data_IF_815001292214
#
_entry.id   IF_815001292214
#
_cell.length_a   1.000
_cell.length_b   1.000
_cell.length_c   1.000
_cell.angle_alpha   90.00
_cell.angle_beta   90.00
_cell.angle_gamma   90.00
#
_symmetry.space_group_name_H-M   'P 1'
#
loop_
_entity.id
_entity.type
_entity.pdbx_description
1 polymer ?
#
# COMPACT_ATOMS: atom_id res chain seq x y z
N UNK A 1 -4.07 -5.52 -22.63
CA UNK A 1 -5.31 -4.85 -22.85
C UNK A 1 -5.59 -3.80 -21.89
N UNK A 2 -6.00 -2.79 -22.25
CA UNK A 2 -6.47 -1.28 -21.13
C UNK A 2 -8.45 -2.03 -20.62
N UNK A 3 -8.67 -2.06 -19.75
CA UNK A 3 -9.87 -2.46 -19.66
C UNK A 3 -10.58 -1.32 -19.54
N UNK A 4 -11.85 -1.53 -20.30
CA UNK A 4 -13.06 -0.11 -20.74
C UNK A 4 -14.00 -0.02 -19.32
N UNK A 5 -13.70 -0.27 -18.10
CA UNK A 5 -14.18 -0.07 -17.11
C UNK A 5 -15.73 -0.82 -17.05
N UNK A 6 -15.88 -1.87 -17.47
CA UNK A 6 -17.13 -3.01 -17.71
C UNK A 6 -16.60 -3.66 -16.51
N UNK A 7 -15.97 -3.98 -15.81
CA UNK A 7 -15.19 -5.11 -15.57
C UNK A 7 -15.14 -4.74 -13.71
N UNK A 8 -16.06 -5.30 -12.90
CA UNK A 8 -16.10 -4.72 -11.31
C UNK A 8 -15.01 -6.17 -10.89
N UNK A 9 -14.33 -6.12 -10.08
CA UNK A 9 -13.42 -6.88 -9.88
C UNK A 9 -13.78 -7.98 -8.42
N UNK A 10 -14.60 -7.45 -7.90
CA UNK A 10 -15.15 -8.20 -6.74
C UNK A 10 -16.67 -8.75 -6.88
N UNK A 11 -16.73 -9.36 -7.66
CA UNK A 11 -18.26 -9.54 -7.76
C UNK A 11 -18.83 -11.16 -7.30
N UNK A 12 -20.07 -11.22 -6.66
CA UNK A 12 -20.54 -11.87 -5.68
C UNK A 12 -20.95 -13.37 -7.48
N UNK A 13 -20.67 -14.15 -7.07
CA UNK A 13 -20.38 -15.17 -8.52
C UNK A 13 -22.59 -15.84 -8.52
N UNK A 14 -22.73 -15.33 -6.89
CA UNK A 14 -24.63 -16.12 -7.31
C UNK A 14 -25.59 -15.28 -7.96
N UNK A 15 -24.97 -13.68 -7.53
CA UNK A 15 -25.76 -12.65 -7.83
C UNK A 15 -25.37 -11.74 -8.90
N UNK A 16 -23.85 -11.66 -9.04
CA UNK A 16 -23.34 -11.04 -10.36
C UNK A 16 -23.00 -9.88 -10.08
N UNK A 17 -23.82 -8.89 -8.73
CA UNK A 17 -23.15 -7.29 -8.44
C UNK A 17 -22.06 -7.49 -7.61
N UNK A 18 -21.65 -6.13 -6.90
CA UNK A 18 -20.20 -6.35 -6.62
C UNK A 18 -20.44 -6.54 -5.21
N UNK A 19 -19.42 -7.45 -4.65
CA UNK A 19 -19.20 -7.48 -3.10
C UNK A 19 -18.80 -6.40 -2.55
N UNK A 20 -19.04 -5.63 -1.57
CA UNK A 20 -19.21 -4.07 -1.56
C UNK A 20 -17.54 -4.21 -1.05
N UNK A 21 -16.89 -2.47 -1.53
CA UNK A 21 -15.69 -3.00 -1.25
C UNK A 21 -15.38 -3.00 0.53
N UNK A 22 -14.08 -3.52 0.67
CA UNK A 22 -13.41 -3.74 1.73
C UNK A 22 -13.49 -3.00 2.83
N UNK A 23 -13.69 -1.29 2.59
CA UNK A 23 -14.30 -0.27 3.41
C UNK A 23 -14.79 0.72 2.43
N UNK A 24 -15.84 1.37 3.17
CA UNK A 24 -16.22 2.86 2.15
C UNK A 24 -15.43 3.89 2.73
N UNK A 25 -14.35 3.63 3.15
CA UNK A 25 -13.63 4.93 4.04
C UNK A 25 -11.80 4.34 3.84
N UNK A 26 -11.28 5.25 4.43
CA UNK A 26 -9.68 5.19 4.64
C UNK A 26 -9.31 3.96 5.20
N UNK A 27 -8.40 2.91 4.73
CA UNK A 27 -7.34 2.35 5.82
C UNK A 27 -6.18 2.19 6.34
N UNK A 28 -5.86 3.70 6.32
CA UNK A 28 -4.34 4.08 6.91
C UNK A 28 -4.43 5.35 6.63
N UNK A 29 -3.21 5.71 7.07
CA UNK A 29 -2.86 7.51 7.06
C UNK A 29 -1.14 7.14 6.42
N UNK A 30 -0.76 7.90 5.31
CA UNK A 30 0.96 8.04 4.68
C UNK A 30 1.35 8.26 6.13
N UNK A 31 2.50 8.01 5.54
CA UNK A 31 3.49 9.19 6.52
C UNK A 31 3.92 10.85 6.22
N UNK A 32 2.63 11.54 5.48
CA UNK A 32 2.15 12.51 5.19
C UNK A 32 1.68 13.17 5.20
N UNK A 33 0.35 12.25 6.04
CA UNK A 33 -0.59 12.53 6.59
C UNK A 33 -1.81 12.54 5.32
N UNK A 34 -1.86 11.89 4.29
CA UNK A 34 -2.76 11.53 2.98
C UNK A 34 -3.40 10.44 3.72
N UNK A 35 -4.76 10.28 3.23
CA UNK A 35 -5.51 8.64 3.72
C UNK A 35 -5.32 7.96 2.75
N UNK A 36 -4.86 6.49 3.03
CA UNK A 36 -5.15 5.86 1.67
C UNK A 36 -6.22 4.74 1.81
N UNK A 37 -7.02 4.87 0.48
CA UNK A 37 -7.96 3.89 0.31
C UNK A 37 -8.08 2.81 -0.55
N UNK A 38 -8.79 1.46 0.16
CA UNK A 38 -8.44 0.66 -0.97
C UNK A 38 -8.17 0.79 -2.65
N UNK A 39 -7.65 0.32 -3.45
CA UNK A 39 -7.51 0.72 -4.39
C UNK A 39 -8.70 0.32 -5.44
N UNK A 40 -9.69 0.25 -5.02
CA UNK A 40 -11.37 0.11 -5.77
C UNK A 40 -11.89 1.61 -5.86
N UNK A 41 -12.60 1.72 -6.47
CA UNK A 41 -13.60 3.07 -6.13
C UNK A 41 -14.83 2.54 -5.11
N UNK A 42 -15.98 3.45 -4.98
CA UNK A 42 -16.99 3.50 -4.36
C UNK A 42 -17.50 2.08 -5.53
N UNK A 43 -17.36 1.92 -6.55
CA UNK A 43 -18.14 0.91 -7.70
C UNK A 43 -17.33 -0.20 -7.78
N UNK A 44 -16.12 -0.62 -6.59
CA UNK A 44 -15.46 -1.63 -7.00
C UNK A 44 -14.89 -2.01 -7.75
N UNK A 45 -14.76 -1.03 -8.86
CA UNK A 45 -13.83 -0.86 -10.23
C UNK A 45 -12.44 -0.43 -9.39
N UNK A 46 -11.30 -0.75 -10.59
CA UNK A 46 -10.00 -0.47 -10.25
C UNK A 46 -9.71 1.27 -10.60
N UNK A 47 -9.41 2.14 -9.56
CA UNK A 47 -9.29 3.15 -9.52
C UNK A 47 -8.24 3.44 -11.49
N UNK A 48 -7.21 2.60 -11.33
CA UNK A 48 -6.47 3.31 -12.16
C UNK A 48 -6.52 3.11 -13.51
N UNK A 49 -7.34 2.25 -13.90
CA UNK A 49 -8.04 2.11 -14.98
C UNK A 49 -9.50 2.84 -15.31
N UNK A 50 -9.92 3.78 -14.15
CA UNK A 50 -11.33 4.68 -14.55
C UNK A 50 -10.34 5.74 -14.95
N UNK A 51 -9.45 6.01 -14.64
CA UNK A 51 -8.52 7.24 -15.00
C UNK A 51 -9.11 8.53 -13.89
N UNK A 52 -9.26 7.32 -12.77
CA UNK A 52 -9.60 8.41 -11.25
C UNK A 52 -8.69 9.17 -10.67
N UNK A 53 -7.03 8.26 -10.93
CA UNK A 53 -6.01 8.43 -9.87
C UNK A 53 -5.14 8.89 -10.47
N UNK A 54 -3.92 9.61 -10.21
CA UNK A 54 -2.80 10.77 -11.25
C UNK A 54 -1.97 9.16 -11.39
N UNK A 55 -0.55 9.67 -11.56
CA UNK A 55 0.73 8.43 -11.69
C UNK A 55 0.90 8.46 -10.18
N UNK A 56 0.65 8.83 -9.18
CA UNK A 56 0.81 8.80 -7.73
C UNK A 56 -0.07 7.90 -6.99
N UNK A 57 -1.09 7.11 -7.84
CA UNK A 57 -2.23 7.32 -7.23
C UNK A 57 -3.25 7.98 -5.91
N UNK A 58 -2.96 8.98 -6.16
CA UNK A 58 -3.61 10.15 -5.83
C UNK A 58 -4.61 11.00 -6.50
N UNK A 59 -5.89 11.16 -5.76
CA UNK A 59 -6.72 11.80 -6.63
C UNK A 59 -7.58 12.56 -5.52
N UNK A 60 -8.11 13.88 -6.14
CA UNK A 60 -9.46 14.93 -5.08
C UNK A 60 -10.69 13.83 -5.82
N UNK A 61 -11.68 13.58 -4.79
CA UNK A 61 -12.76 13.29 -5.00
C UNK A 61 -13.79 13.77 -5.39
N UNK A 62 -14.60 13.63 -5.63
CA UNK A 62 -15.99 14.33 -6.21
C UNK A 62 -16.32 15.12 -5.02
N UNK A 63 -16.93 16.25 -5.25
CA UNK A 63 -17.22 17.10 -4.01
C UNK A 63 -16.00 17.99 -2.87
N UNK A 64 -14.44 17.78 -3.83
CA UNK A 64 -13.59 18.68 -3.30
C UNK A 64 -13.43 18.17 -2.28
N UNK A 65 -12.95 17.18 -1.64
CA UNK A 65 -12.13 16.92 -0.13
C UNK A 65 -10.57 16.64 -0.10
N UNK A 66 -10.58 16.42 0.66
CA UNK A 66 -8.87 16.86 0.78
C UNK A 66 -8.29 15.56 -0.42
N UNK A 67 -7.15 15.61 -1.10
CA UNK A 67 -6.36 14.77 -2.12
C UNK A 67 -6.12 13.29 -1.02
N UNK A 68 -6.13 12.29 -1.59
CA UNK A 68 -5.85 11.01 -0.63
C UNK A 68 -5.92 9.93 -2.05
N UNK A 69 -4.88 8.82 -1.58
CA UNK A 69 -4.11 7.65 -2.27
C UNK A 69 -5.12 6.63 -2.46
N UNK A 70 -5.44 5.81 -3.98
CA UNK A 70 -5.92 4.68 -4.12
C UNK A 70 -4.30 3.88 -4.51
N UNK A 71 -3.71 3.18 -3.55
CA UNK A 71 -2.89 2.05 -4.00
C UNK A 71 -1.40 2.75 -3.36
N UNK A 72 -0.49 1.96 -4.38
CA UNK A 72 0.70 2.48 -4.24
C UNK A 72 1.64 3.94 -4.34
N UNK A 73 1.77 4.91 -3.57
CA UNK A 73 2.71 6.31 -3.77
C UNK A 73 3.66 5.93 -4.41
N UNK A 74 4.26 4.91 -5.68
CA UNK A 74 5.38 4.70 -5.47
C UNK A 74 5.81 5.68 -7.18
N UNK A 75 6.76 6.47 -7.11
CA UNK A 75 7.37 6.97 -8.21
C UNK A 75 8.63 7.01 -8.24
N UNK A 76 9.17 6.47 -9.56
CA UNK A 76 10.38 5.92 -10.33
C UNK A 76 10.60 6.70 -11.49
N UNK A 77 10.06 7.51 -11.86
CA UNK A 77 9.91 7.84 -13.42
C UNK A 77 10.32 9.82 -13.04
N UNK A 78 10.96 9.96 -14.46
CA UNK A 78 11.80 11.41 -15.02
C UNK A 78 10.70 12.33 -14.06
N UNK A 79 10.77 13.15 -12.93
CA UNK A 79 9.91 13.94 -12.53
C UNK A 79 8.43 13.38 -11.83
N UNK A 80 9.01 12.41 -11.41
CA UNK A 80 7.95 11.83 -10.29
C UNK A 80 7.93 12.15 -9.07
N UNK A 81 7.42 12.92 -8.47
CA UNK A 81 7.17 13.46 -6.99
C UNK A 81 5.91 12.79 -6.10
N UNK A 82 6.34 11.23 -6.19
CA UNK A 82 4.90 10.78 -5.52
C UNK A 82 5.94 10.83 -3.78
N UNK A 83 4.36 10.06 -2.93
CA UNK A 83 5.30 9.82 -1.86
C UNK A 83 6.64 9.19 -1.74
N UNK A 84 7.13 8.49 -2.59
CA UNK A 84 8.49 7.70 -1.97
C UNK A 84 8.67 6.87 -3.45
N UNK A 85 10.31 6.49 -3.35
CA UNK A 85 10.77 6.02 -4.92
C UNK A 85 12.04 5.42 -4.69
N UNK A 86 12.88 4.90 -5.22
CA UNK A 86 14.19 4.16 -5.32
C UNK A 86 14.81 4.80 -4.33
N UNK A 87 14.84 6.22 -3.83
CA UNK A 87 15.87 7.52 -3.00
C UNK A 87 15.51 7.10 -1.82
N UNK A 88 14.22 6.93 -1.13
CA UNK A 88 14.11 6.62 0.25
C UNK A 88 14.24 5.23 0.70
N UNK A 89 15.14 4.34 0.10
CA UNK A 89 15.49 2.93 0.29
C UNK A 89 16.92 2.91 0.74
N UNK A 90 17.00 2.84 2.22
CA UNK A 90 17.95 2.99 2.86
C UNK A 90 18.16 2.39 3.84
N UNK A 91 19.68 1.65 3.86
CA UNK A 91 20.23 0.17 4.23
C UNK A 91 20.35 0.92 5.73
N UNK A 92 20.50 -0.27 6.71
CA UNK A 92 20.97 0.13 8.16
C UNK A 92 22.18 0.77 8.69
N UNK A 93 22.99 0.67 7.29
CA UNK A 93 24.33 1.73 7.36
C UNK A 93 24.50 2.86 7.09
N UNK A 94 22.83 3.45 6.60
CA UNK A 94 22.21 4.78 6.18
C UNK A 94 23.14 5.07 4.41
N UNK A 95 23.02 4.08 3.65
CA UNK A 95 23.33 4.09 2.13
C UNK A 95 22.17 3.79 1.54
N UNK A 96 22.03 4.41 0.62
CA UNK A 96 20.77 4.40 -0.10
C UNK A 96 20.70 2.83 -1.41
N UNK A 97 19.81 2.13 -1.49
CA UNK A 97 20.26 0.96 -2.02
C UNK A 97 18.91 0.09 -2.60
N UNK A 98 18.32 -0.23 -3.63
CA UNK A 98 17.29 -0.94 -3.89
C UNK A 98 17.39 -2.17 -3.07
N UNK A 99 18.34 -2.42 -2.47
CA UNK A 99 18.53 -3.82 -1.73
C UNK A 99 18.04 -3.56 -0.43
N UNK A 100 18.14 -2.05 -0.17
CA UNK A 100 17.60 -2.39 1.09
C UNK A 100 15.75 -2.59 1.67
N UNK A 101 15.41 -3.15 2.77
CA UNK A 101 14.04 -3.06 3.25
C UNK A 101 13.17 -1.70 2.49
N UNK A 102 12.09 -2.06 2.13
CA UNK A 102 11.30 -0.99 1.77
C UNK A 102 10.88 0.28 2.94
N UNK A 103 11.00 1.20 2.90
CA UNK A 103 10.71 2.46 3.35
C UNK A 103 9.25 1.49 4.48
N UNK A 104 8.93 2.74 5.56
CA UNK A 104 7.58 2.87 6.33
C UNK A 104 7.15 4.21 5.33
N UNK A 105 5.69 3.89 4.47
CA UNK A 105 5.11 4.77 3.46
C UNK A 105 3.72 4.77 4.41
N UNK A 106 3.77 4.27 5.40
CA UNK A 106 2.61 4.74 6.20
C UNK A 106 1.57 3.80 7.24
N UNK A 107 0.64 4.29 7.89
CA UNK A 107 -0.04 3.39 9.39
C UNK A 107 -1.19 3.18 8.64
N UNK A 108 -1.90 1.61 9.23
CA UNK A 108 -2.84 1.01 9.21
C UNK A 108 -4.06 1.62 10.07
N UNK A 109 -5.15 1.63 10.44
CA UNK A 109 -6.22 2.02 11.25
C UNK A 109 -6.13 1.28 12.57
N UNK A 110 -5.51 -0.07 12.24
CA UNK A 110 -5.48 -1.27 12.76
C UNK A 110 -4.17 -1.30 13.73
N UNK A 111 -2.97 -0.55 13.14
CA UNK A 111 -2.27 -0.15 14.21
C UNK A 111 -0.78 -0.79 13.50
N UNK A 112 -0.87 -1.49 12.18
CA UNK A 112 0.07 -1.66 11.54
C UNK A 112 1.34 -1.26 10.47
N UNK A 113 2.67 -1.22 10.44
CA UNK A 113 3.23 -0.35 9.50
C UNK A 113 2.68 -0.82 8.10
N UNK A 114 2.91 0.46 6.79
CA UNK A 114 2.48 -0.57 5.88
C UNK A 114 3.84 -0.15 5.06
N UNK A 115 4.30 -1.15 4.72
CA UNK A 115 5.90 -0.76 3.66
C UNK A 115 5.65 -0.48 2.21
N UNK A 116 6.36 0.52 1.96
CA UNK A 116 6.81 0.71 0.52
C UNK A 116 7.08 -1.07 -0.16
N UNK A 117 7.00 -0.84 -1.41
CA UNK A 117 6.71 -2.36 -2.58
C UNK A 117 8.47 -2.11 -2.25
N UNK A 118 8.78 -4.02 -2.81
CA UNK A 118 10.29 -4.14 -3.05
C UNK A 118 10.59 -3.93 -3.94
N UNK A 119 11.75 -3.51 -4.27
CA UNK A 119 12.30 -3.22 -5.54
C UNK A 119 13.70 -4.19 -5.86
N UNK A 120 14.10 -5.04 -5.12
CA UNK A 120 15.02 -5.98 -5.27
C UNK A 120 14.52 -7.44 -4.67
N UNK A 121 15.19 -8.88 -5.26
CA UNK A 121 14.62 -10.18 -4.30
C UNK A 121 15.66 -10.36 -3.32
N UNK A 122 16.44 -9.28 -3.39
CA UNK A 122 17.82 -9.57 -2.16
C UNK A 122 17.50 -8.82 -1.00
N UNK A 123 16.30 -8.00 -1.29
CA UNK A 123 16.33 -6.82 -0.03
C UNK A 123 15.46 -7.75 1.55
N UNK A 124 15.98 -7.95 2.29
CA UNK A 124 15.39 -8.37 3.43
C UNK A 124 13.98 -8.24 3.80
N UNK A 125 13.66 -9.74 3.90
CA UNK A 125 12.22 -10.16 4.01
C UNK A 125 11.45 -10.41 2.68
N UNK A 126 12.18 -9.90 1.27
CA UNK A 126 11.16 -10.54 0.12
C UNK A 126 11.50 -11.96 0.05
N UNK A 127 12.41 -12.88 0.45
CA UNK A 127 12.32 -14.27 0.38
C UNK A 127 11.83 -15.12 1.56
N UNK A 128 11.33 -14.45 2.49
CA UNK A 128 10.92 -15.17 3.88
C UNK A 128 9.37 -14.31 3.86
N UNK A 129 8.32 -14.31 2.91
CA UNK A 129 6.99 -14.12 3.16
C UNK A 129 6.62 -15.14 4.43
N UNK A 130 6.81 -15.30 5.65
CA UNK A 130 6.18 -15.78 6.45
C UNK A 130 4.96 -15.43 6.51
N UNK A 131 3.24 -16.01 6.22
CA UNK A 131 2.74 -15.06 6.72
C UNK A 131 1.76 -15.83 7.58
N UNK A 132 1.44 -15.50 8.56
CA UNK A 132 0.51 -16.16 9.45
C UNK A 132 -0.94 -16.78 8.98
N UNK A 133 -1.62 -17.72 9.91
CA UNK A 133 -2.99 -18.05 9.39
C UNK A 133 -3.86 -16.88 9.01
N UNK A 134 -3.60 -15.70 9.13
CA UNK A 134 -4.31 -14.37 9.09
C UNK A 134 -3.73 -13.23 8.39
N UNK A 135 -2.76 -14.15 7.76
CA UNK A 135 -2.38 -13.08 6.24
C UNK A 135 -1.47 -12.06 6.68
N UNK A 136 -0.76 -12.04 8.03
CA UNK A 136 -0.11 -10.61 8.67
C UNK A 136 1.26 -11.80 8.33
N UNK A 137 2.42 -10.74 8.49
CA UNK A 137 4.34 -11.03 8.28
C UNK A 137 3.90 -11.92 9.84
N UNK A 138 4.50 -13.15 9.67
CA UNK A 138 5.07 -13.63 10.45
C UNK A 138 6.88 -13.50 11.17
N UNK A 139 6.96 -12.50 12.11
CA UNK A 139 7.81 -12.42 12.59
C UNK A 139 8.63 -13.29 13.28
N UNK A 140 9.83 -13.53 12.36
CA UNK A 140 10.57 -14.82 13.12
C UNK A 140 11.89 -14.34 13.93
N UNK A 141 11.55 -12.71 14.24
CA UNK A 141 12.37 -12.29 14.98
C UNK A 141 12.17 -12.32 16.88
N UNK A 142 12.51 -12.94 17.57
CA UNK A 142 12.30 -12.60 19.43
C UNK A 142 11.91 -11.47 19.88
N UNK A 143 10.55 -10.96 19.74
CA UNK A 143 10.32 -10.17 20.27
C UNK A 143 10.66 -8.68 19.63
N UNK A 144 10.85 -8.58 18.72
CA UNK A 144 11.24 -7.04 17.76
C UNK A 144 11.07 -6.89 16.54
N UNK A 145 10.92 -6.15 15.81
CA UNK A 145 11.24 -5.52 14.51
C UNK A 145 12.42 -5.37 13.66
N UNK A 146 12.49 -5.21 12.47
CA UNK A 146 14.31 -4.69 12.23
C UNK A 146 14.39 -3.01 13.06
N UNK A 147 13.57 -2.62 13.64
CA UNK A 147 13.78 -1.43 13.79
C UNK A 147 13.76 -1.14 15.65
N UNK A 148 13.64 -2.41 15.92
CA UNK A 148 13.92 -2.71 17.21
C UNK A 148 12.79 -2.41 18.46
N UNK A 149 11.60 -2.19 17.45
CA UNK A 149 10.03 -1.96 18.21
C UNK A 149 9.43 -3.45 18.80
N UNK A 150 9.44 -3.46 19.57
CA UNK A 150 8.52 -4.79 20.88
C UNK A 150 7.24 -5.18 19.99
N UNK A 151 7.19 -5.81 19.51
CA UNK A 151 5.91 -6.88 19.04
C UNK A 151 5.14 -7.73 19.72
N UNK A 152 5.51 -7.65 21.62
CA UNK A 152 4.85 -8.13 22.48
C UNK A 152 4.01 -7.23 23.15
N UNK A 153 3.92 -6.27 22.74
CA UNK A 153 3.32 -4.78 23.42
C UNK A 153 2.02 -4.87 22.43
N UNK A 154 1.48 -5.30 21.18
CA UNK A 154 0.75 -4.97 20.71
C UNK A 154 -0.72 -6.11 19.82
N UNK A 155 0.01 -7.63 21.05
CA UNK A 155 -1.03 -8.70 21.35
C UNK A 155 -1.50 -8.98 22.25
#
# INVERSE_FOLDING_TARGET
RPGNGQFNYLLDPQTGKPYGVPADGAQGKTVSGQDMFPVYNNQAAYTPQQCEVDRCNEHVGQGGGPPHLHGDPFGNGKGASCLYGPQNYTSVDGTTSVDAHPPIIGFSFDGHLIYGRYLSTDAPGYQKPLLDACGGHSHHEDSYDIYNFSLADYH
#
